data_IF_013177020667
#
_entry.id   IF_013177020667
#
_cell.length_a   1.000
_cell.length_b   1.000
_cell.length_c   1.000
_cell.angle_alpha   90.00
_cell.angle_beta   90.00
_cell.angle_gamma   90.00
#
_symmetry.space_group_name_H-M   'P 1'
#
loop_
_entity.id
_entity.type
_entity.pdbx_description
1 polymer ?
#
# COMPACT_ATOMS: atom_id res chain seq x y z
N UNK A 1 17.59 -6.50 -1.73
CA UNK A 1 18.89 -7.24 -1.29
C UNK A 1 18.01 -8.77 -1.57
N UNK A 2 16.82 -9.17 -1.60
CA UNK A 2 16.71 -10.46 -2.09
C UNK A 2 16.65 -10.54 -3.66
N UNK A 3 15.88 -9.52 -4.06
CA UNK A 3 16.22 -9.31 -5.98
C UNK A 3 17.68 -9.27 -6.08
N UNK A 4 18.45 -8.62 -5.74
CA UNK A 4 20.38 -8.83 -6.10
C UNK A 4 20.34 -10.51 -5.77
N UNK A 5 20.55 -10.59 -4.70
CA UNK A 5 20.95 -12.33 -4.45
C UNK A 5 20.39 -13.08 -5.46
N UNK A 6 19.37 -13.19 -5.80
CA UNK A 6 18.34 -13.80 -6.78
C UNK A 6 19.03 -13.53 -8.62
N UNK A 7 19.73 -11.93 -8.97
CA UNK A 7 20.14 -12.06 -10.08
C UNK A 7 21.57 -12.70 -9.93
N UNK A 8 22.25 -12.20 -8.76
CA UNK A 8 23.61 -12.42 -8.43
C UNK A 8 23.91 -13.93 -9.08
N UNK A 9 23.17 -15.16 -8.33
CA UNK A 9 23.09 -16.69 -8.40
C UNK A 9 22.94 -16.74 -9.70
N UNK A 10 22.04 -16.37 -10.78
CA UNK A 10 21.78 -16.48 -11.87
C UNK A 10 22.90 -15.87 -12.63
N UNK A 11 23.49 -14.67 -12.73
CA UNK A 11 24.72 -14.29 -13.33
C UNK A 11 25.52 -15.19 -13.32
N UNK A 12 26.18 -15.76 -12.03
CA UNK A 12 27.22 -16.33 -11.64
C UNK A 12 27.19 -18.00 -12.24
N UNK A 13 25.86 -18.12 -12.49
CA UNK A 13 25.77 -19.75 -13.47
C UNK A 13 25.96 -19.70 -14.81
N UNK A 14 26.20 -18.47 -15.18
CA UNK A 14 26.08 -18.01 -16.47
C UNK A 14 24.64 -17.50 -17.11
N UNK A 15 23.73 -17.58 -16.09
CA UNK A 15 22.08 -17.21 -16.83
C UNK A 15 22.15 -15.58 -17.21
N UNK A 16 21.08 -15.23 -17.93
CA UNK A 16 20.65 -14.16 -18.63
C UNK A 16 19.18 -13.55 -18.30
N UNK A 17 18.88 -12.67 -17.03
CA UNK A 17 17.62 -12.23 -16.79
C UNK A 17 16.95 -11.98 -17.83
N UNK A 18 15.39 -12.61 -18.11
CA UNK A 18 14.62 -12.34 -19.28
C UNK A 18 13.62 -11.54 -18.79
N UNK A 19 12.97 -11.60 -17.00
CA UNK A 19 11.98 -10.72 -16.68
C UNK A 19 12.21 -10.73 -15.35
N UNK A 20 12.13 -9.84 -14.86
CA UNK A 20 11.83 -9.15 -13.11
C UNK A 20 10.63 -8.50 -12.51
N UNK A 21 9.99 -9.05 -11.67
CA UNK A 21 9.09 -8.82 -10.99
C UNK A 21 9.21 -8.90 -9.82
N UNK A 22 8.43 -7.87 -9.26
CA UNK A 22 8.74 -7.40 -7.41
C UNK A 22 7.02 -6.87 -7.16
N UNK A 23 6.53 -7.79 -6.23
CA UNK A 23 5.31 -7.16 -5.28
C UNK A 23 5.92 -6.88 -3.85
N UNK A 24 5.49 -5.85 -2.98
CA UNK A 24 5.61 -5.69 -1.73
C UNK A 24 3.99 -5.35 -1.24
N UNK A 25 3.72 -5.48 -0.02
CA UNK A 25 2.59 -5.18 0.74
C UNK A 25 2.41 -4.63 2.10
N UNK A 26 2.64 -3.93 2.79
CA UNK A 26 2.12 -3.69 4.70
C UNK A 26 0.59 -3.65 4.73
N UNK A 27 0.06 -4.87 5.03
CA UNK A 27 -1.47 -5.30 4.91
C UNK A 27 -1.83 -5.60 5.96
N UNK A 28 -2.96 -5.15 6.49
CA UNK A 28 -3.64 -5.98 7.94
C UNK A 28 -3.67 -7.74 7.59
N UNK A 29 -3.34 -8.30 8.03
CA UNK A 29 -3.73 -10.12 8.67
C UNK A 29 -4.68 -10.15 7.63
N UNK A 30 -5.20 -12.07 7.13
CA UNK A 30 -6.64 -11.73 7.00
C UNK A 30 -7.82 -11.71 8.03
N UNK A 31 -7.31 -11.98 9.23
CA UNK A 31 -8.48 -11.93 10.16
C UNK A 31 -8.43 -10.13 10.62
N UNK A 32 -7.58 -9.14 10.49
CA UNK A 32 -7.95 -8.39 10.55
C UNK A 32 -8.41 -7.74 9.25
N UNK A 33 -8.65 -7.63 8.33
CA UNK A 33 -8.71 -7.23 6.85
C UNK A 33 -10.67 -7.16 7.17
N UNK A 34 -10.97 -6.70 8.36
CA UNK A 34 -12.35 -6.49 8.67
C UNK A 34 -13.27 -5.33 8.46
N UNK A 35 -12.84 -4.38 7.26
CA UNK A 35 -13.52 -2.97 6.99
C UNK A 35 -13.82 -3.31 5.90
N UNK A 36 -14.35 -2.16 4.95
CA UNK A 36 -14.65 -2.12 3.70
C UNK A 36 -14.10 -1.62 3.05
N UNK A 37 -12.47 -1.14 3.16
CA UNK A 37 -11.09 -1.05 2.64
C UNK A 37 -10.76 -2.20 2.88
N UNK A 38 -10.78 -3.09 3.65
CA UNK A 38 -9.80 -4.29 3.67
C UNK A 38 -8.34 -3.71 3.98
N UNK A 39 -7.93 -2.53 4.73
CA UNK A 39 -6.75 -1.50 4.78
C UNK A 39 -6.68 -1.21 6.11
N UNK A 40 -5.68 -1.41 6.83
CA UNK A 40 -5.32 -0.25 8.00
C UNK A 40 -3.98 0.14 7.99
N UNK A 41 -4.20 1.36 8.61
CA UNK A 41 -2.33 1.81 8.52
C UNK A 41 -1.69 1.90 9.44
N UNK A 42 -0.43 1.23 9.50
CA UNK A 42 0.72 0.73 10.28
C UNK A 42 1.72 1.95 10.67
N UNK A 43 1.48 2.50 9.65
CA UNK A 43 2.06 4.10 9.35
C UNK A 43 1.68 4.99 8.37
N UNK A 44 2.08 6.51 8.61
CA UNK A 44 1.22 7.45 8.36
C UNK A 44 0.07 7.66 7.03
N UNK A 45 -1.17 7.77 7.21
CA UNK A 45 -1.81 7.37 5.67
C UNK A 45 -1.66 8.56 4.92
N UNK A 46 -1.16 9.38 5.15
CA UNK A 46 -0.70 10.49 3.92
C UNK A 46 0.22 10.52 2.49
N UNK A 47 1.58 8.98 3.02
CA UNK A 47 2.46 9.06 2.50
C UNK A 47 1.89 7.31 1.88
N UNK A 48 0.99 6.84 2.00
CA UNK A 48 0.08 5.95 1.25
C UNK A 48 -0.68 6.52 0.16
N UNK A 49 -1.75 8.15 0.89
CA UNK A 49 -2.15 8.10 -0.69
C UNK A 49 -1.51 9.03 -1.13
N UNK A 50 -0.91 9.58 -0.94
CA UNK A 50 0.27 9.97 -1.83
C UNK A 50 1.23 9.15 -2.99
N UNK A 51 1.95 7.89 -2.52
CA UNK A 51 2.44 6.81 -3.18
C UNK A 51 1.17 6.63 -4.34
N UNK A 52 -0.03 5.99 -3.69
CA UNK A 52 -0.90 6.39 -4.65
C UNK A 52 -0.92 6.83 -6.09
N UNK A 53 -1.10 7.89 -6.23
CA UNK A 53 -0.47 9.07 -6.63
C UNK A 53 0.78 9.39 -8.06
N UNK A 54 1.76 8.95 -7.46
CA UNK A 54 2.89 9.04 -8.06
C UNK A 54 3.18 8.23 -9.48
N UNK A 55 3.38 9.10 -10.75
CA UNK A 55 3.47 8.56 -12.00
C UNK A 55 4.50 6.61 -11.85
N UNK A 56 4.22 6.13 -12.71
CA UNK A 56 4.83 4.93 -12.94
C UNK A 56 5.27 4.61 -14.59
N UNK A 57 6.58 4.45 -14.19
CA UNK A 57 7.13 3.47 -15.63
C UNK A 57 7.70 2.46 -15.26
N UNK A 58 7.14 0.98 -16.08
CA UNK A 58 7.79 -0.22 -16.29
C UNK A 58 8.26 -0.88 -17.58
N UNK A 59 8.40 -1.87 -17.45
CA UNK A 59 8.76 -2.57 -19.09
C UNK A 59 8.03 -3.72 -19.14
N UNK A 60 7.15 -4.16 -19.81
CA UNK A 60 6.21 -5.14 -20.54
C UNK A 60 6.69 -5.54 -21.94
N UNK A 61 6.70 -6.89 -21.90
CA UNK A 61 6.97 -7.60 -23.45
C UNK A 61 7.80 -6.85 -24.12
N UNK A 62 9.11 -5.88 -23.62
CA UNK A 62 9.82 -5.39 -24.64
C UNK A 62 9.64 -3.83 -24.47
N UNK A 63 8.78 -3.74 -24.46
CA UNK A 63 7.88 -2.12 -24.30
C UNK A 63 8.01 -0.92 -23.28
N UNK A 64 8.24 -0.10 -23.11
CA UNK A 64 7.99 0.89 -22.12
C UNK A 64 6.63 1.11 -21.90
N UNK A 65 6.24 0.95 -21.06
CA UNK A 65 4.46 1.04 -20.24
C UNK A 65 4.90 2.34 -19.14
N UNK A 66 4.02 3.91 -19.56
CA UNK A 66 4.10 4.38 -18.44
C UNK A 66 2.12 4.97 -18.73
N UNK A 67 2.41 4.99 -16.95
CA UNK A 67 1.03 5.28 -16.15
C UNK A 67 1.03 6.97 -15.70
N UNK A 68 0.13 7.76 -15.85
CA UNK A 68 -0.07 8.93 -15.45
C UNK A 68 -0.68 8.82 -13.72
N UNK A 69 -0.11 9.70 -13.00
CA UNK A 69 -0.08 9.46 -11.17
C UNK A 69 -1.78 9.24 -11.02
N UNK A 70 -2.54 10.05 -11.63
CA UNK A 70 -3.68 10.28 -11.85
C UNK A 70 -4.41 8.69 -12.08
N UNK A 71 -4.16 8.43 -13.03
CA UNK A 71 -4.39 7.06 -13.18
C UNK A 71 -4.00 5.58 -12.33
N UNK A 72 -2.86 5.89 -11.57
CA UNK A 72 -2.95 5.01 -11.40
C UNK A 72 -3.68 3.75 -10.21
N UNK A 73 -4.14 4.22 -9.52
CA UNK A 73 -5.21 3.46 -9.17
C UNK A 73 -6.02 2.61 -9.91
N UNK A 74 -6.66 3.36 -11.40
CA UNK A 74 -7.61 2.52 -12.24
C UNK A 74 -6.64 1.62 -13.15
N UNK A 75 -5.08 1.45 -12.99
CA UNK A 75 -3.96 0.78 -13.93
C UNK A 75 -4.47 -0.14 -12.81
N UNK A 76 -4.78 -0.57 -11.79
CA UNK A 76 -4.62 -1.66 -10.83
C UNK A 76 -5.11 -3.61 -11.14
N UNK A 77 -4.35 -4.20 -11.15
CA UNK A 77 -4.43 -5.46 -11.81
C UNK A 77 -4.80 -6.39 -10.76
N UNK A 78 -5.87 -7.70 -10.55
CA UNK A 78 -5.84 -8.81 -9.70
C UNK A 78 -4.79 -10.01 -9.77
N UNK A 79 -4.08 -9.86 -8.70
CA UNK A 79 -2.77 -11.39 -8.42
C UNK A 79 -2.60 -12.15 -7.50
N UNK A 80 -2.33 -12.90 -8.17
CA UNK A 80 -2.48 -13.92 -7.17
C UNK A 80 -1.37 -14.86 -7.11
N UNK A 81 -0.77 -15.09 -5.82
CA UNK A 81 0.86 -15.98 -5.66
C UNK A 81 0.38 -17.27 -6.03
N UNK A 82 0.34 -18.18 -6.20
CA UNK A 82 0.41 -19.71 -6.61
C UNK A 82 0.64 -20.01 -5.37
N UNK A 83 1.39 -19.57 -4.53
CA UNK A 83 1.64 -20.41 -3.17
C UNK A 83 1.30 -19.90 -2.04
N UNK A 84 0.71 -19.03 -2.40
CA UNK A 84 -0.47 -18.07 -1.26
C UNK A 84 -2.04 -18.30 -1.65
N UNK A 85 -2.60 -18.84 -1.96
CA UNK A 85 -4.00 -19.05 -2.60
C UNK A 85 -5.03 -18.74 -1.68
N UNK A 86 -4.80 -18.60 -0.45
CA UNK A 86 -5.89 -18.26 0.60
C UNK A 86 -5.29 -16.90 1.27
N UNK A 87 -4.40 -16.10 0.32
CA UNK A 87 -4.23 -14.71 0.03
C UNK A 87 -4.97 -14.34 -1.14
N UNK A 88 -6.06 -13.38 -1.17
CA UNK A 88 -6.26 -12.98 -2.32
C UNK A 88 -5.90 -11.25 -2.75
N UNK A 89 -4.14 -11.57 -2.98
CA UNK A 89 -3.75 -10.66 -3.06
C UNK A 89 -3.52 -10.28 -4.01
N UNK A 90 -3.46 -9.11 -4.82
CA UNK A 90 -3.85 -7.84 -6.18
C UNK A 90 -2.26 -6.88 -6.18
N UNK A 91 -2.13 -6.61 -7.21
CA UNK A 91 -1.16 -5.81 -7.58
C UNK A 91 -1.62 -4.29 -7.64
N UNK A 92 -1.87 -3.42 -6.83
CA UNK A 92 -2.22 -2.52 -6.40
C UNK A 92 -3.97 -2.96 -6.14
N UNK A 93 -4.73 -3.26 -4.79
CA UNK A 93 -5.73 -4.23 -4.61
C UNK A 93 -6.88 -3.53 -5.63
N UNK A 94 -7.64 -4.41 -6.53
CA UNK A 94 -8.77 -4.00 -7.14
C UNK A 94 -9.92 -3.58 -6.43
N UNK A 95 -9.97 -4.20 -5.39
CA UNK A 95 -11.03 -3.56 -4.41
C UNK A 95 -10.54 -2.47 -3.72
N UNK A 96 -9.33 -1.83 -3.42
CA UNK A 96 -8.57 -0.88 -2.52
C UNK A 96 -8.50 0.17 -3.68
N UNK A 97 -8.49 0.00 -4.67
CA UNK A 97 -7.54 1.06 -6.20
C UNK A 97 -8.99 1.28 -6.44
N UNK A 98 -9.79 0.95 -6.49
CA UNK A 98 -11.04 1.38 -7.02
C UNK A 98 -11.84 1.91 -6.14
N UNK A 99 -11.92 1.56 -4.94
CA UNK A 99 -12.15 2.63 -3.50
C UNK A 99 -11.79 3.84 -3.63
N UNK A 100 -10.50 3.88 -3.73
CA UNK A 100 -9.32 5.31 -3.91
C UNK A 100 -9.34 6.14 -4.74
N UNK A 101 -9.54 5.10 -5.99
CA UNK A 101 -9.55 6.60 -7.58
C UNK A 101 -10.72 6.95 -7.23
N UNK A 102 -12.09 6.55 -6.55
CA UNK A 102 -13.38 6.69 -6.47
C UNK A 102 -13.26 8.08 -5.60
N UNK A 103 -12.75 7.65 -4.34
CA UNK A 103 -12.24 8.95 -3.49
C UNK A 103 -11.79 9.85 -3.82
N UNK A 104 -10.71 9.87 -4.61
CA UNK A 104 -9.84 10.83 -5.66
C UNK A 104 -10.67 11.52 -6.46
N UNK A 105 -11.76 11.22 -7.32
CA UNK A 105 -12.46 11.54 -8.12
C UNK A 105 -13.63 12.38 -7.13
N UNK A 106 -14.25 12.19 -6.22
CA UNK A 106 -14.66 12.84 -5.21
C UNK A 106 -13.82 13.95 -4.62
N UNK A 107 -12.60 14.11 -4.78
CA UNK A 107 -11.88 15.61 -3.93
C UNK A 107 -11.04 14.84 -2.84
N UNK A 108 -11.45 14.11 -2.17
CA UNK A 108 -10.63 13.64 -1.14
C UNK A 108 -9.51 13.91 -0.80
N UNK A 109 -8.63 13.68 -1.68
CA UNK A 109 -6.94 13.50 -1.76
C UNK A 109 -6.47 15.32 -2.22
N UNK A 110 -7.89 15.76 -2.44
CA UNK A 110 -7.06 17.27 -2.77
C UNK A 110 -6.22 17.97 -1.53
N UNK A 111 -5.05 18.64 -1.90
CA UNK A 111 -4.22 19.25 -1.34
C UNK A 111 -4.17 20.61 -0.81
N UNK A 112 -5.13 21.34 -1.81
CA UNK A 112 -5.36 22.74 -1.64
C UNK A 112 -6.25 22.83 -0.61
N UNK A 113 -6.10 24.53 -0.08
CA UNK A 113 -6.72 25.09 0.84
C UNK A 113 -8.32 24.90 0.76
N UNK A 114 -8.89 24.32 1.26
CA UNK A 114 -10.36 24.61 0.99
C UNK A 114 -11.15 25.79 1.46
N UNK A 115 -11.76 26.39 0.77
CA UNK A 115 -12.50 27.62 1.02
C UNK A 115 -13.38 27.13 2.61
N UNK A 116 -13.94 26.20 2.51
CA UNK A 116 -14.84 25.89 3.72
C UNK A 116 -14.72 25.59 5.10
N UNK A 117 -12.76 25.06 4.49
CA UNK A 117 -11.79 24.76 6.00
C UNK A 117 -11.19 25.97 6.37
N UNK A 118 -11.70 27.03 5.87
CA UNK A 118 -10.90 28.54 6.54
C UNK A 118 -12.01 29.54 7.14
N UNK A 119 -12.91 29.26 7.57
CA UNK A 119 -14.23 29.98 8.11
C UNK A 119 -13.90 29.55 9.40
N UNK A 120 -14.29 30.83 10.11
CA UNK A 120 -14.15 30.98 11.63
C UNK A 120 -15.20 30.03 12.41
N UNK A 121 -16.16 29.56 11.76
CA UNK A 121 -17.36 28.45 11.93
C UNK A 121 -16.30 27.24 11.08
N UNK A 122 -16.47 26.53 12.14
CA UNK A 122 -15.85 24.84 11.20
C UNK A 122 -16.95 24.25 10.64
N UNK A 123 -16.73 23.27 9.66
CA UNK A 123 -18.04 22.70 9.26
C UNK A 123 -17.84 21.41 9.86
N UNK A 124 -18.71 20.79 9.92
CA UNK A 124 -19.10 19.21 10.37
C UNK A 124 -18.41 18.61 9.60
N UNK A 125 -18.03 16.84 9.68
CA UNK A 125 -17.89 15.99 8.93
C UNK A 125 -18.82 16.05 7.82
N UNK A 126 -20.21 16.01 7.93
CA UNK A 126 -21.30 15.58 7.37
C UNK A 126 -21.30 16.48 6.83
N UNK A 127 -20.73 17.93 7.07
CA UNK A 127 -21.33 19.30 5.94
C UNK A 127 -20.22 19.39 5.19
N UNK A 128 -19.11 18.99 5.60
CA UNK A 128 -17.73 18.99 4.39
C UNK A 128 -18.07 17.76 3.47
N UNK A 129 -18.90 16.61 3.73
CA UNK A 129 -19.14 15.49 2.65
C UNK A 129 -19.92 15.95 1.80
N UNK A 130 -21.47 16.54 2.18
CA UNK A 130 -22.20 17.41 1.60
C UNK A 130 -21.79 18.19 0.65
N UNK A 131 -20.52 18.87 0.59
CA UNK A 131 -19.76 19.96 0.24
C UNK A 131 -18.87 19.05 -1.53
N UNK A 132 -18.59 17.78 -0.75
CA UNK A 132 -17.54 17.28 -1.65
C UNK A 132 -18.23 16.79 -2.78
N UNK A 133 -19.59 15.90 -2.34
CA UNK A 133 -20.57 15.27 -3.25
C UNK A 133 -21.40 16.44 -3.68
N UNK A 134 -20.94 17.97 -3.57
CA UNK A 134 -22.12 19.02 -4.28
C UNK A 134 -23.65 19.16 -4.22
N UNK A 135 -23.98 18.27 -2.76
CA UNK A 135 -25.32 18.01 -2.64
C UNK A 135 -26.14 19.73 -1.78
N UNK A 136 -26.69 20.32 -1.78
CA UNK A 136 -26.92 21.19 -1.02
C UNK A 136 -27.65 21.08 0.61
N UNK A 137 -27.13 21.46 1.22
CA UNK A 137 -27.74 21.38 2.41
C UNK A 137 -29.42 21.66 2.69
N UNK A 138 -30.21 21.88 1.65
CA UNK A 138 -31.28 22.15 1.57
C UNK A 138 -32.76 20.77 1.17
N UNK A 139 -31.11 19.89 0.40
CA UNK A 139 -32.28 19.03 -0.42
C UNK A 139 -31.96 18.03 0.67
N UNK A 140 -31.69 17.88 1.97
CA UNK A 140 -31.15 16.95 3.08
C UNK A 140 -31.62 17.17 3.88
N UNK A 141 -32.57 16.77 5.00
CA UNK A 141 -33.15 16.93 6.30
C UNK A 141 -33.14 15.44 6.96
N UNK A 142 -32.12 14.61 6.91
CA UNK A 142 -31.85 13.80 7.39
C UNK A 142 -30.56 12.86 7.73
N UNK A 143 -30.10 11.76 8.15
CA UNK A 143 -28.59 11.35 8.02
C UNK A 143 -28.43 10.67 6.94
N UNK A 144 -27.45 10.85 6.69
CA UNK A 144 -26.91 10.52 5.29
C UNK A 144 -26.78 8.63 5.31
N UNK A 145 -27.46 8.15 4.05
CA UNK A 145 -26.85 6.80 4.05
C UNK A 145 -25.93 6.52 3.22
N UNK A 146 -25.79 4.84 3.08
CA UNK A 146 -24.86 4.39 1.89
C UNK A 146 -25.35 4.35 0.74
N UNK A 147 -26.91 4.40 0.45
CA UNK A 147 -27.68 4.65 -0.62
C UNK A 147 -27.90 5.94 -0.99
N UNK A 148 -27.80 6.95 -0.35
CA UNK A 148 -27.82 8.17 -0.88
C UNK A 148 -26.53 8.62 -1.23
N UNK A 149 -25.22 8.07 -0.50
CA UNK A 149 -23.96 8.58 -1.31
C UNK A 149 -23.94 8.17 -2.54
N UNK A 150 -23.83 6.23 -2.98
CA UNK A 150 -23.82 5.74 -3.70
C UNK A 150 -24.81 6.46 -5.21
N UNK A 151 -25.53 6.47 -4.93
CA UNK A 151 -26.72 6.98 -5.90
C UNK A 151 -26.00 8.65 -6.32
N UNK A 152 -25.80 9.41 -5.54
CA UNK A 152 -25.13 10.29 -5.78
C UNK A 152 -23.35 10.39 -6.37
N UNK A 153 -22.61 9.18 -6.05
CA UNK A 153 -21.47 8.74 -6.77
C UNK A 153 -21.63 8.45 -8.46
N UNK A 154 -22.42 7.95 -8.57
CA UNK A 154 -23.63 7.16 -9.89
C UNK A 154 -23.89 8.25 -10.64
N UNK A 155 -25.16 9.69 -9.98
CA UNK A 155 -25.40 10.38 -10.63
C UNK A 155 -24.25 11.65 -11.10
N UNK A 156 -22.87 11.71 -10.17
CA UNK A 156 -21.86 12.83 -10.48
C UNK A 156 -21.10 11.92 -11.50
N UNK A 157 -21.13 10.74 -11.91
CA UNK A 157 -20.08 9.85 -13.56
C UNK A 157 -18.74 9.54 -12.54
N UNK A 158 -19.00 9.81 -10.76
CA UNK A 158 -17.42 9.90 -10.54
C UNK A 158 -17.15 7.98 -10.06
N UNK A 159 -18.10 7.19 -10.41
CA UNK A 159 -17.86 5.62 -10.70
C UNK A 159 -18.84 5.32 -11.97
N UNK A 160 -18.67 4.23 -12.12
CA UNK A 160 -19.52 3.23 -13.25
C UNK A 160 -19.92 2.37 -12.70
N UNK A 161 -19.47 1.22 -11.83
CA UNK A 161 -19.49 -0.06 -11.39
C UNK A 161 -20.44 0.19 -9.54
N UNK A 162 -21.41 -0.14 -10.18
CA UNK A 162 -22.18 -0.14 -9.18
C UNK A 162 -22.04 -0.43 -7.61
N UNK A 163 -21.23 -1.82 -7.78
CA UNK A 163 -20.58 -2.17 -6.69
C UNK A 163 -19.16 -1.49 -6.16
N UNK A 164 -18.99 -0.89 -6.74
CA UNK A 164 -17.60 -0.14 -6.42
C UNK A 164 -18.20 1.47 -5.82
N UNK A 165 -19.32 1.74 -6.42
CA UNK A 165 -19.51 3.00 -6.17
C UNK A 165 -20.27 2.51 -3.93
N UNK A 166 -20.53 1.51 -4.11
CA UNK A 166 -21.79 1.03 -2.70
C UNK A 166 -20.10 0.57 -1.94
N UNK A 167 -19.42 0.06 -2.27
CA UNK A 167 -18.41 0.26 -1.32
C UNK A 167 -17.45 0.96 -0.87
N UNK A 168 -17.45 2.44 -1.82
CA UNK A 168 -17.20 3.67 -1.93
C UNK A 168 -18.00 4.53 -1.31
N UNK A 169 -19.09 4.51 -0.97
CA UNK A 169 -20.09 4.80 -0.13
C UNK A 169 -20.44 4.24 1.52
N UNK A 170 -19.75 2.90 1.59
CA UNK A 170 -19.63 2.38 2.98
C UNK A 170 -18.18 2.63 3.64
N UNK A 171 -17.39 3.24 2.83
CA UNK A 171 -16.09 3.57 3.22
C UNK A 171 -16.19 4.64 3.60
N UNK A 172 -16.47 5.34 3.11
CA UNK A 172 -17.12 7.39 3.17
C UNK A 172 -17.83 6.90 4.78
N UNK A 173 -19.03 6.37 4.86
CA UNK A 173 -19.28 6.28 5.95
C UNK A 173 -18.47 5.43 7.38
N UNK A 174 -18.76 4.43 6.92
CA UNK A 174 -17.46 4.07 7.76
C UNK A 174 -15.54 4.72 8.81
N UNK A 175 -15.50 5.76 7.64
CA UNK A 175 -14.23 6.53 8.15
C UNK A 175 -15.17 7.80 8.87
N UNK A 176 -16.50 7.83 8.71
CA UNK A 176 -17.24 8.52 9.92
C UNK A 176 -17.14 9.88 9.41
N UNK A 177 -17.51 9.98 7.59
CA UNK A 177 -17.93 11.63 7.05
C UNK A 177 -18.96 11.73 7.41
N UNK A 178 -20.08 11.39 7.37
CA UNK A 178 -21.11 11.39 8.14
C UNK A 178 -21.59 12.02 9.18
N UNK A 179 -20.52 12.36 9.93
CA UNK A 179 -20.51 12.42 11.74
C UNK A 179 -20.77 14.11 11.77
N UNK A 180 -21.78 14.98 12.55
CA UNK A 180 -21.99 15.95 13.05
C UNK A 180 -20.65 16.46 13.81
N UNK A 181 -19.74 16.04 14.08
CA UNK A 181 -18.60 16.63 14.99
C UNK A 181 -17.67 17.81 13.58
N UNK A 182 -17.22 19.12 14.73
CA UNK A 182 -16.58 19.69 13.85
C UNK A 182 -15.04 19.28 13.49
N UNK A 183 -14.91 19.59 12.21
CA UNK A 183 -13.38 19.49 11.51
C UNK A 183 -11.89 20.51 12.43
N UNK A 184 -11.47 19.59 12.69
CA UNK A 184 -10.27 20.65 13.56
C UNK A 184 -9.61 21.65 12.81
N UNK A 185 -9.13 22.73 13.35
CA UNK A 185 -8.69 23.68 12.83
C UNK A 185 -6.61 23.14 12.02
N UNK A 186 -6.74 22.18 12.39
CA UNK A 186 -5.42 21.80 11.71
C UNK A 186 -5.52 21.41 10.14
N UNK A 187 -6.94 20.67 9.90
CA UNK A 187 -7.42 20.54 8.39
C UNK A 187 -7.32 21.30 7.63
N UNK A 188 -6.77 22.03 6.31
CA UNK A 188 -6.78 22.67 6.15
C UNK A 188 -7.31 22.72 4.61
N UNK A 189 -7.57 21.35 4.34
CA UNK A 189 -7.29 20.79 2.58
C UNK A 189 -8.51 19.32 2.80
N UNK A 190 -8.94 19.20 1.68
CA UNK A 190 -10.01 18.24 1.91
C UNK A 190 -8.77 16.12 2.29
N UNK A 191 -7.31 16.76 1.95
CA UNK A 191 -6.32 15.61 1.75
C UNK A 191 -6.28 15.61 3.54
N UNK A 192 -6.03 16.69 4.05
CA UNK A 192 -5.87 16.30 5.82
C UNK A 192 -6.71 15.87 6.27
N UNK A 193 -8.00 16.39 5.76
CA UNK A 193 -9.70 15.64 6.67
C UNK A 193 -9.40 14.15 6.52
N UNK A 194 -8.86 13.71 5.46
CA UNK A 194 -9.06 12.31 4.49
C UNK A 194 -7.70 11.86 5.64
N UNK A 195 -6.94 12.19 5.75
CA UNK A 195 -5.68 11.47 6.59
C UNK A 195 -6.39 11.25 7.94
N UNK A 196 -6.49 12.92 8.48
CA UNK A 196 -7.14 12.36 10.08
C UNK A 196 -7.87 11.17 10.03
N UNK A 197 -9.46 11.11 9.15
CA UNK A 197 -10.14 10.11 9.55
C UNK A 197 -9.98 8.52 9.04
N UNK A 198 -8.96 8.63 7.82
CA UNK A 198 -8.36 7.69 7.92
C UNK A 198 -7.21 6.89 8.92
N UNK A 199 -6.90 7.69 9.90
CA UNK A 199 -5.75 7.78 10.80
C UNK A 199 -6.60 7.06 12.05
N UNK A 200 -8.32 8.00 12.01
CA UNK A 200 -8.67 7.15 13.50
C UNK A 200 -9.54 6.17 13.22
N UNK A 201 -9.88 5.64 11.63
CA UNK A 201 -10.23 4.56 11.57
C UNK A 201 -10.21 3.44 11.11
N UNK A 202 -8.92 3.65 10.84
CA UNK A 202 -8.37 2.35 9.95
C UNK A 202 -7.27 1.92 11.13
N UNK A 203 -6.79 2.48 12.11
CA UNK A 203 -6.14 1.84 13.11
C UNK A 203 -6.34 0.19 13.54
N UNK A 204 -5.36 -0.19 13.71
CA UNK A 204 -5.02 -1.54 14.15
C UNK A 204 -5.20 -1.26 15.57
N UNK A 205 -6.62 -2.40 16.35
CA UNK A 205 -6.65 -2.36 17.48
C UNK A 205 -5.73 -3.41 18.07
N UNK A 206 -5.26 -3.72 19.27
CA UNK A 206 -4.58 -4.24 20.24
C UNK A 206 -4.21 -5.60 20.10
N UNK A 207 -5.36 -6.23 19.50
CA UNK A 207 -5.42 -7.76 19.24
C UNK A 207 -5.23 -8.01 18.09
N UNK A 208 -4.98 -7.01 16.88
CA UNK A 208 -5.15 -7.12 15.53
C UNK A 208 -3.69 -7.11 15.30
N UNK A 209 -3.28 -7.51 14.44
CA UNK A 209 -1.82 -8.05 13.46
C UNK A 209 -2.14 -7.31 12.12
N UNK A 210 -1.04 -6.75 11.97
CA UNK A 210 -0.59 -6.64 10.63
C UNK A 210 0.66 -8.01 9.68
N UNK A 211 0.85 -7.40 8.71
CA UNK A 211 1.56 -8.77 7.82
C UNK A 211 2.03 -8.09 6.74
N UNK A 212 3.28 -8.39 6.35
CA UNK A 212 3.88 -7.67 5.40
C UNK A 212 4.55 -8.90 4.24
N UNK A 213 4.36 -8.36 2.97
CA UNK A 213 4.14 -9.40 2.23
C UNK A 213 4.94 -9.01 1.06
N UNK A 214 6.71 -9.66 0.89
CA UNK A 214 7.18 -9.17 -0.30
C UNK A 214 7.62 -10.63 -1.22
N UNK A 215 7.28 -10.37 -2.80
CA UNK A 215 7.35 -11.68 -3.50
C UNK A 215 7.76 -11.24 -4.74
N UNK A 216 8.97 -11.85 -5.07
CA UNK A 216 9.76 -11.89 -6.55
C UNK A 216 9.50 -12.66 -7.01
N UNK A 217 10.04 -12.65 -8.54
CA UNK A 217 10.03 -13.65 -9.93
C UNK A 217 11.20 -12.93 -11.00
N UNK A 218 11.71 -14.02 -10.76
CA UNK A 218 12.84 -13.62 -11.71
C UNK A 218 12.79 -15.14 -13.36
N UNK A 219 12.76 -14.91 -14.13
CA UNK A 219 12.79 -15.71 -15.20
C UNK A 219 14.38 -15.36 -15.78
N UNK A 220 15.03 -17.01 -15.68
CA UNK A 220 16.53 -16.84 -16.04
C UNK A 220 17.12 -18.03 -17.55
N UNK A 221 17.05 -17.08 -18.12
CA UNK A 221 17.28 -17.75 -19.44
C UNK A 221 19.59 -18.73 -19.62
N UNK A 222 19.56 -20.07 -19.32
CA UNK A 222 20.81 -20.47 -19.23
C UNK A 222 21.48 -20.87 -20.93
N UNK A 223 22.99 -20.53 -20.90
CA UNK A 223 23.05 -21.01 -21.74
C UNK A 223 23.44 -22.69 -22.46
N UNK A 224 22.84 -23.38 -21.35
CA UNK A 224 23.09 -25.01 -22.02
C UNK A 224 21.93 -25.92 -22.72
N UNK A 225 21.05 -24.76 -23.14
CA UNK A 225 19.46 -24.86 -23.74
C UNK A 225 18.65 -25.57 -22.96
N UNK A 226 18.84 -25.58 -21.77
CA UNK A 226 17.60 -26.15 -20.43
C UNK A 226 16.46 -25.07 -20.22
N UNK A 227 15.24 -25.55 -20.48
CA UNK A 227 14.04 -24.97 -20.55
C UNK A 227 14.18 -23.11 -19.65
N UNK A 228 13.64 -21.94 -19.87
CA UNK A 228 13.53 -20.96 -18.72
C UNK A 228 12.96 -21.08 -17.58
N UNK A 229 14.25 -21.28 -16.70
CA UNK A 229 14.02 -21.09 -15.44
C UNK A 229 12.83 -19.98 -14.51
N UNK A 230 12.42 -20.44 -14.02
CA UNK A 230 11.59 -19.38 -13.06
C UNK A 230 11.83 -19.43 -11.16
N UNK A 231 12.34 -18.64 -10.70
CA UNK A 231 13.13 -18.40 -9.46
C UNK A 231 11.78 -17.36 -8.95
N UNK A 232 11.17 -17.55 -7.83
CA UNK A 232 10.37 -16.58 -7.01
C UNK A 232 11.17 -16.84 -5.53
N UNK A 233 11.36 -16.31 -5.04
CA UNK A 233 11.55 -16.00 -4.24
C UNK A 233 10.56 -14.86 -2.92
N UNK A 234 9.76 -15.25 -2.14
CA UNK A 234 8.88 -14.86 -0.73
C UNK A 234 9.17 -14.69 0.52
N UNK A 235 8.89 -13.34 1.20
CA UNK A 235 8.75 -13.35 2.26
C UNK A 235 7.27 -12.78 3.09
N UNK A 236 6.84 -13.61 4.15
CA UNK A 236 5.52 -13.36 4.52
C UNK A 236 5.98 -13.53 6.21
N UNK A 237 5.65 -12.42 6.81
CA UNK A 237 5.79 -11.89 8.15
C UNK A 237 4.57 -11.30 8.87
N UNK A 238 4.32 -11.71 9.75
CA UNK A 238 2.98 -11.34 10.55
C UNK A 238 3.55 -10.51 11.86
N UNK A 239 2.76 -9.90 12.46
CA UNK A 239 2.80 -8.88 13.69
C UNK A 239 3.30 -9.61 14.61
N UNK A 240 3.98 -9.35 15.99
CA UNK A 240 4.32 -10.74 17.06
C UNK A 240 3.90 -9.91 18.40
N UNK A 241 3.42 -10.79 18.69
CA UNK A 241 3.05 -9.98 20.14
C UNK A 241 3.88 -10.98 21.54
N UNK A 242 5.19 -10.52 22.23
CA UNK A 242 5.70 -11.43 23.14
C UNK A 242 5.70 -10.34 24.78
N UNK A 243 5.43 -10.80 25.79
CA UNK A 243 5.08 -10.78 26.94
C UNK A 243 4.66 -9.13 27.20
N UNK A 244 3.62 -9.24 26.02
CA UNK A 244 2.28 -7.90 25.78
C UNK A 244 2.84 -6.49 25.53
N UNK A 245 4.01 -6.84 25.06
CA UNK A 245 4.30 -5.67 23.47
C UNK A 245 4.17 -6.13 22.13
N UNK A 246 3.22 -5.49 21.49
CA UNK A 246 3.14 -6.18 20.11
C UNK A 246 4.37 -5.05 19.15
N UNK A 247 4.99 -6.15 18.19
CA UNK A 247 5.84 -5.43 17.19
C UNK A 247 4.80 -5.89 15.77
N UNK A 248 4.71 -4.85 15.24
CA UNK A 248 4.55 -5.05 13.76
C UNK A 248 5.36 -5.72 13.26
N UNK A 249 4.55 -6.36 11.73
CA UNK A 249 5.44 -6.82 10.60
C UNK A 249 6.03 -5.78 9.76
N UNK A 250 5.41 -4.77 10.35
CA UNK A 250 6.34 -3.36 8.95
C UNK A 250 6.83 -2.84 9.78
N UNK A 251 7.28 -2.68 11.54
CA UNK A 251 7.92 -1.95 12.14
C UNK A 251 9.22 -3.13 12.02
N UNK A 252 8.96 -4.33 12.37
CA UNK A 252 10.27 -5.25 12.52
C UNK A 252 10.62 -5.31 10.53
N UNK A 253 10.24 -5.68 10.17
CA UNK A 253 10.81 -5.36 8.66
C UNK A 253 11.39 -4.45 7.96
N UNK A 254 10.98 -2.94 9.01
CA UNK A 254 11.92 -1.84 7.94
C UNK A 254 12.92 -1.86 9.26
N UNK A 255 12.84 -1.49 10.32
CA UNK A 255 13.59 -1.09 11.67
C UNK A 255 14.87 -2.12 11.99
N UNK A 256 14.55 -3.43 11.79
CA UNK A 256 15.70 -4.41 11.96
C UNK A 256 16.42 -4.23 10.61
N UNK A 257 16.35 -3.94 9.21
CA UNK A 257 17.57 -4.10 8.26
C UNK A 257 17.91 -2.27 8.27
N UNK A 258 17.09 -1.56 8.62
CA UNK A 258 18.13 -0.29 9.27
C UNK A 258 19.36 -1.10 10.52
N UNK A 259 19.14 -1.04 11.44
CA UNK A 259 19.85 -1.26 12.53
C UNK A 259 21.23 -2.23 11.77
N UNK A 260 20.72 -3.31 11.43
CA UNK A 260 22.52 -4.16 10.54
C UNK A 260 22.91 -3.43 9.75
N UNK A 261 21.78 -2.52 8.93
CA UNK A 261 22.82 -1.48 7.79
C UNK A 261 23.79 -0.54 9.30
N UNK A 262 23.65 0.05 10.06
CA UNK A 262 24.08 0.96 10.73
C UNK A 262 25.46 -0.09 11.47
N UNK A 263 25.00 -1.39 12.35
CA UNK A 263 25.65 -2.43 12.73
C UNK A 263 26.97 -2.40 11.33
N UNK A 264 26.82 -2.92 10.36
CA UNK A 264 27.30 -3.30 9.38
C UNK A 264 28.85 -2.35 9.05
N UNK A 265 28.21 -0.83 8.98
CA UNK A 265 28.80 0.43 8.96
C UNK A 265 29.68 0.65 10.34
N UNK A 266 29.29 0.59 11.34
CA UNK A 266 30.30 0.74 12.25
C UNK A 266 30.99 -0.11 12.70
N UNK A 267 31.10 -1.47 12.42
CA UNK A 267 32.02 -2.44 12.57
C UNK A 267 32.97 -2.58 11.23
N UNK A 268 32.76 -1.34 10.11
CA UNK A 268 33.67 -1.38 9.28
C UNK A 268 33.51 -2.51 8.01
N UNK A 269 32.43 -3.44 8.00
CA UNK A 269 32.05 -4.19 6.94
C UNK A 269 32.09 -3.68 5.54
N UNK A 270 31.08 -2.49 5.90
CA UNK A 270 31.33 -1.88 4.31
C UNK A 270 32.31 -0.85 4.25
N UNK A 271 32.94 -1.20 2.97
CA UNK A 271 34.29 0.32 3.00
C UNK A 271 34.16 0.99 1.95
N UNK A 272 33.07 0.68 1.05
CA UNK A 272 32.65 1.86 -0.10
C UNK A 272 32.49 2.83 0.45
N UNK A 273 32.97 4.04 0.28
CA UNK A 273 32.36 5.66 0.83
C UNK A 273 31.33 6.00 -0.41
N UNK A 274 30.54 7.21 0.76
CA UNK A 274 29.56 7.90 -0.72
C UNK A 274 28.23 7.48 -0.28
N UNK A 275 27.03 7.97 -1.01
CA UNK A 275 26.20 7.57 -0.92
C UNK A 275 25.63 5.79 -1.89
N UNK A 276 25.37 4.96 -0.56
CA UNK A 276 25.24 3.89 -1.00
C UNK A 276 23.60 3.38 -1.28
N UNK A 277 23.47 2.32 -1.72
CA UNK A 277 22.06 1.55 -1.80
C UNK A 277 22.21 -0.51 -1.70
N UNK A 278 21.85 -0.69 -1.30
CA UNK A 278 21.69 -2.31 -0.67
C UNK A 278 21.84 -3.15 -2.04
N UNK A 279 22.34 -2.47 -2.82
CA UNK A 279 22.72 -3.49 -4.04
C UNK A 279 23.84 -3.90 -4.50
N UNK A 280 24.73 -3.75 -3.15
CA UNK A 280 26.36 -4.34 -3.67
C UNK A 280 26.49 -5.64 -3.04
N UNK A 281 26.87 -6.24 -3.12
CA UNK A 281 27.04 -7.49 -2.72
C UNK A 281 27.71 -7.34 -0.93
N UNK A 282 28.91 -6.52 -0.82
CA UNK A 282 28.95 -6.27 0.62
C UNK A 282 28.20 -6.07 0.83
N UNK A 283 27.27 -5.27 0.96
CA UNK A 283 26.19 -4.39 1.40
C UNK A 283 24.82 -5.64 1.84
N UNK A 284 24.41 -6.39 0.88
CA UNK A 284 23.21 -7.30 0.86
C UNK A 284 23.49 -8.59 1.15
N UNK A 285 24.91 -8.97 0.94
CA UNK A 285 25.10 -11.00 1.62
C UNK A 285 24.70 -10.42 3.42
N UNK A 286 25.94 -9.78 3.62
CA UNK A 286 26.00 -9.95 5.23
C UNK A 286 24.74 -9.60 5.86
N UNK A 287 23.82 -8.60 5.51
CA UNK A 287 22.51 -8.34 5.77
C UNK A 287 21.99 -9.37 5.91
N UNK A 288 21.77 -10.01 4.45
CA UNK A 288 21.03 -11.28 4.37
C UNK A 288 20.97 -12.25 5.62
N UNK A 289 22.28 -12.64 5.62
CA UNK A 289 22.90 -13.68 6.77
C UNK A 289 22.25 -12.92 7.97
N UNK A 290 22.80 -12.41 8.49
CA UNK A 290 21.75 -11.69 9.88
C UNK A 290 20.35 -11.49 9.80
N UNK A 291 19.63 -11.26 8.42
CA UNK A 291 18.46 -11.28 9.00
C UNK A 291 18.04 -12.58 8.99
N UNK A 292 18.14 -13.20 8.24
CA UNK A 292 17.94 -14.81 8.42
C UNK A 292 18.10 -15.30 10.12
N UNK A 293 19.50 -15.01 10.33
CA UNK A 293 19.89 -15.02 12.28
C UNK A 293 18.48 -14.62 12.69
N UNK A 294 18.02 -13.80 12.66
CA UNK A 294 17.11 -13.17 13.50
C UNK A 294 15.62 -13.40 12.85
N UNK A 295 15.60 -14.69 12.20
CA UNK A 295 14.45 -15.23 12.25
C UNK A 295 13.58 -15.27 10.67
N UNK A 296 14.16 -14.27 10.01
CA UNK A 296 13.41 -13.10 8.83
C UNK A 296 13.55 -14.44 7.54
N UNK A 297 12.32 -15.44 7.54
CA UNK A 297 12.43 -16.64 6.25
C UNK A 297 12.11 -16.41 5.44
N UNK A 298 12.76 -16.80 4.46
CA UNK A 298 12.69 -16.93 2.57
C UNK A 298 11.69 -17.76 2.24
N UNK A 299 10.58 -18.10 1.79
CA UNK A 299 10.30 -19.25 0.78
C UNK A 299 10.87 -19.12 -0.70
N UNK A 300 11.49 -19.72 -0.95
CA UNK A 300 12.24 -19.82 -2.13
C UNK A 300 12.11 -21.23 -2.91
N UNK A 301 11.81 -20.75 -4.34
CA UNK A 301 11.33 -21.96 -5.33
C UNK A 301 12.04 -22.16 -6.75
N UNK A 302 11.64 -23.07 -7.42
CA UNK A 302 12.53 -22.90 -8.87
C UNK A 302 11.77 -23.52 -9.29
N UNK A 303 11.51 -23.21 -10.70
CA UNK A 303 10.28 -24.03 -11.29
C UNK A 303 10.27 -24.40 -13.24
#
# INVERSE_FOLDING_TARGET
>A
MMAMMMIDQAHVQGGKIRSFISYCGGLPSPEAANNPLAYKFSWNPAGAIQSGRNPATYRSHGETVSINGECLYDSAVSFRIPDLPAFALEILPNRFAEIMGTLARIGFFDTEAHPILTLTKRPTFGAFLLELLKIKSEDFDGTMTEEDVKERILALGLCKVQVTALKTAKTILYLGFHEQTEIPVSCRSAFDVACLRMEERLAYSSEEQDMVLLHHEVEVEFPDGRPVEKHRSTLLEFGKTKNGKTTTAMAFTVGIPAAIGALLILEKKIKTRGVLRPIEPQVYVPALDILQAYGLKLLEKTE
#
